data_IF_456430086386
#
_entry.id   IF_456430086386
#
_cell.length_a   1.000
_cell.length_b   1.000
_cell.length_c   1.000
_cell.angle_alpha   90.00
_cell.angle_beta   90.00
_cell.angle_gamma   90.00
#
_symmetry.space_group_name_H-M   'P 1'
#
loop_
_entity.id
_entity.type
_entity.pdbx_description
1 polymer ?
#
# COMPACT_ATOMS: atom_id res chain seq x y z
N UNK A 1 -4.13 -48.44 -16.75
CA UNK A 1 -5.59 -47.48 -16.44
C UNK A 1 -4.95 -45.85 -16.34
N UNK A 2 -4.80 -45.03 -17.93
CA UNK A 2 -4.15 -43.70 -18.19
C UNK A 2 -5.10 -42.97 -17.35
N UNK A 3 -4.82 -42.57 -15.69
CA UNK A 3 -4.90 -41.19 -15.50
C UNK A 3 -5.33 -39.87 -16.64
N UNK A 4 -6.25 -39.40 -17.32
CA UNK A 4 -6.69 -38.14 -17.82
C UNK A 4 -5.92 -37.33 -16.65
N UNK A 5 -5.11 -36.20 -17.19
CA UNK A 5 -4.74 -34.98 -16.90
C UNK A 5 -5.74 -34.00 -17.35
N UNK A 6 -6.58 -33.31 -16.28
CA UNK A 6 -7.55 -32.46 -16.91
C UNK A 6 -6.80 -31.40 -17.79
N UNK A 7 -7.58 -30.84 -19.01
CA UNK A 7 -6.73 -30.08 -19.44
C UNK A 7 -7.34 -28.91 -19.14
N UNK A 8 -6.19 -27.61 -19.59
CA UNK A 8 -6.28 -26.60 -19.57
C UNK A 8 -7.85 -25.57 -18.75
N UNK A 9 -7.46 -25.26 -17.60
CA UNK A 9 -8.66 -24.21 -17.30
C UNK A 9 -8.19 -22.97 -18.66
N UNK A 10 -9.45 -22.76 -19.14
CA UNK A 10 -9.36 -21.55 -20.07
C UNK A 10 -9.33 -20.44 -18.82
N UNK A 11 -7.75 -19.98 -18.82
CA UNK A 11 -7.50 -18.88 -17.75
C UNK A 11 -8.17 -18.01 -18.75
N UNK A 12 -9.43 -16.67 -18.16
CA UNK A 12 -9.98 -15.75 -18.92
C UNK A 12 -8.58 -14.75 -18.96
N UNK A 13 -8.95 -14.37 -19.84
CA UNK A 13 -7.67 -13.04 -20.31
C UNK A 13 -7.57 -12.27 -19.49
N UNK A 14 -6.23 -12.27 -18.84
CA UNK A 14 -6.09 -11.11 -17.99
C UNK A 14 -6.16 -9.69 -18.31
N UNK A 15 -6.96 -8.81 -18.31
CA UNK A 15 -7.72 -7.91 -19.00
C UNK A 15 -6.06 -6.83 -18.38
N UNK A 16 -5.71 -6.97 -17.47
CA UNK A 16 -4.22 -5.94 -16.90
C UNK A 16 -3.14 -6.57 -17.59
N UNK A 17 -3.30 -7.60 -17.51
CA UNK A 17 -1.70 -8.11 -17.98
C UNK A 17 -1.69 -7.62 -19.69
N UNK A 18 -2.90 -8.07 -20.45
CA UNK A 18 -2.74 -7.31 -21.97
C UNK A 18 -2.90 -5.81 -22.13
N UNK A 19 -3.12 -5.12 -21.39
CA UNK A 19 -2.66 -4.07 -20.90
C UNK A 19 -1.20 -3.64 -20.79
N UNK A 20 -0.43 -4.08 -19.59
CA UNK A 20 1.08 -4.16 -19.69
C UNK A 20 2.06 -4.58 -20.72
N UNK A 21 0.82 -5.40 -21.43
CA UNK A 21 1.92 -6.07 -22.66
C UNK A 21 1.75 -4.96 -24.10
N UNK A 22 0.78 -4.35 -24.20
CA UNK A 22 0.05 -3.39 -24.96
C UNK A 22 1.05 -2.55 -24.59
N UNK A 23 1.54 -1.54 -23.73
CA UNK A 23 2.47 -0.37 -23.61
C UNK A 23 3.81 -0.65 -23.62
N UNK A 24 4.21 -1.90 -23.24
CA UNK A 24 5.47 -2.48 -23.10
C UNK A 24 5.63 -3.15 -24.60
N UNK A 25 5.16 -2.85 -25.16
CA UNK A 25 4.90 -3.21 -27.00
C UNK A 25 6.30 -3.00 -27.94
N UNK A 26 6.81 -1.87 -27.19
CA UNK A 26 7.87 -1.53 -28.16
C UNK A 26 9.41 -0.93 -27.07
N UNK A 27 8.92 -1.85 -25.90
CA UNK A 27 10.09 -1.09 -24.77
C UNK A 27 10.98 -2.58 -24.71
N UNK A 28 12.10 -2.28 -25.26
CA UNK A 28 12.93 -3.79 -25.53
C UNK A 28 13.53 -4.16 -24.34
N UNK A 29 13.84 -3.51 -23.21
CA UNK A 29 14.66 -4.10 -21.70
C UNK A 29 13.42 -4.92 -21.20
N UNK A 30 11.70 -4.51 -21.22
CA UNK A 30 11.17 -5.46 -21.07
C UNK A 30 10.54 -6.90 -21.97
N UNK A 31 10.57 -6.29 -23.20
CA UNK A 31 10.35 -7.44 -24.01
C UNK A 31 11.70 -8.82 -23.64
N UNK A 32 13.02 -8.34 -23.37
CA UNK A 32 14.46 -9.47 -23.28
C UNK A 32 13.85 -9.98 -21.54
N UNK A 33 13.22 -9.37 -20.70
CA UNK A 33 13.01 -9.51 -19.22
C UNK A 33 11.82 -10.33 -18.92
N UNK A 34 12.00 -11.60 -19.28
CA UNK A 34 11.22 -12.78 -19.63
C UNK A 34 11.09 -13.13 -17.43
N UNK A 35 11.48 -12.98 -16.64
CA UNK A 35 11.24 -12.96 -15.24
C UNK A 35 10.66 -12.07 -15.06
N UNK A 36 10.32 -10.95 -15.54
CA UNK A 36 9.78 -9.49 -15.06
C UNK A 36 8.56 -9.93 -15.77
N UNK A 37 8.12 -10.10 -16.82
CA UNK A 37 6.88 -10.77 -17.64
C UNK A 37 6.16 -11.60 -16.80
N UNK A 38 6.86 -12.68 -16.67
CA UNK A 38 6.37 -13.90 -15.58
C UNK A 38 5.77 -13.46 -14.15
N UNK A 39 6.62 -12.38 -13.41
CA UNK A 39 6.24 -11.75 -12.55
C UNK A 39 4.92 -10.96 -12.60
N UNK A 40 5.12 -10.08 -13.63
CA UNK A 40 4.17 -8.96 -14.37
C UNK A 40 2.46 -10.05 -13.72
N UNK A 41 2.81 -11.00 -14.69
CA UNK A 41 1.72 -12.31 -15.34
C UNK A 41 0.77 -12.91 -13.78
N UNK A 42 1.96 -13.07 -12.72
CA UNK A 42 1.55 -13.62 -11.52
C UNK A 42 0.77 -12.64 -10.39
N UNK A 43 1.70 -11.65 -10.52
CA UNK A 43 0.95 -10.15 -9.84
C UNK A 43 -0.37 -9.65 -10.12
N UNK A 44 -0.50 -9.76 -11.20
CA UNK A 44 -1.71 -9.52 -12.32
C UNK A 44 -3.25 -10.97 -11.92
N UNK A 45 -2.56 -11.64 -11.75
CA UNK A 45 -3.67 -13.19 -11.95
C UNK A 45 -4.17 -13.03 -10.65
N UNK A 46 -2.84 -12.65 -9.18
CA UNK A 46 -3.48 -12.68 -8.12
C UNK A 46 -4.28 -11.56 -7.62
N UNK A 47 -4.06 -10.06 -8.55
CA UNK A 47 -5.35 -8.96 -8.31
C UNK A 47 -6.71 -9.56 -9.22
N UNK A 48 -6.56 -10.47 -10.50
CA UNK A 48 -7.39 -10.83 -10.43
C UNK A 48 -8.53 -11.72 -9.97
N UNK A 49 -7.99 -12.83 -9.00
CA UNK A 49 -8.59 -13.38 -7.85
C UNK A 49 -9.85 -12.70 -6.86
N UNK A 50 -9.08 -11.07 -6.58
CA UNK A 50 -9.70 -10.73 -5.92
C UNK A 50 -10.97 -9.50 -6.61
N UNK A 51 -10.28 -8.85 -7.89
CA UNK A 51 -11.15 -8.48 -8.71
C UNK A 51 -11.40 -9.31 -9.88
N UNK A 52 -12.39 -10.28 -10.19
CA UNK A 52 -11.99 -11.05 -11.30
C UNK A 52 -12.78 -10.03 -12.45
N UNK A 53 -13.13 -8.91 -12.36
CA UNK A 53 -14.00 -8.39 -13.67
C UNK A 53 -13.22 -6.72 -13.21
N UNK A 54 -13.50 -6.41 -15.15
CA UNK A 54 -12.83 -4.52 -15.25
C UNK A 54 -14.19 -3.74 -14.23
N UNK A 55 -15.71 -4.38 -13.87
CA UNK A 55 -16.56 -3.63 -13.12
C UNK A 55 -16.22 -4.15 -11.57
N UNK A 56 -15.73 -5.37 -10.91
CA UNK A 56 -15.36 -5.66 -9.88
C UNK A 56 -14.23 -3.97 -9.24
N UNK A 57 -13.32 -4.42 -9.91
CA UNK A 57 -12.21 -3.54 -9.56
C UNK A 57 -12.73 -1.73 -9.54
N UNK A 58 -13.60 -1.81 -10.96
CA UNK A 58 -14.02 -0.26 -10.68
C UNK A 58 -15.18 0.78 -9.46
N UNK A 59 -15.90 -0.62 -9.31
CA UNK A 59 -16.73 -0.45 -8.25
C UNK A 59 -16.10 -0.47 -6.55
N UNK A 60 -15.21 -1.06 -6.61
CA UNK A 60 -14.33 -0.94 -5.29
C UNK A 60 -13.49 0.35 -5.17
N UNK A 61 -12.47 0.58 -6.17
CA UNK A 61 -11.78 2.24 -6.80
C UNK A 61 -13.17 3.29 -6.37
N UNK A 62 -13.95 3.00 -6.69
CA UNK A 62 -15.35 4.36 -6.34
C UNK A 62 -15.55 3.99 -5.35
N UNK A 63 -16.06 2.95 -4.78
CA UNK A 63 -16.41 2.82 -2.98
C UNK A 63 -15.26 3.56 -2.56
N UNK A 64 -14.47 2.95 -2.70
CA UNK A 64 -12.56 3.53 -1.87
C UNK A 64 -12.93 5.12 -1.89
N UNK A 65 -12.84 5.63 -2.91
CA UNK A 65 -13.00 7.19 -3.29
C UNK A 65 -13.91 8.03 -2.22
N UNK A 66 -15.08 6.94 -2.39
CA UNK A 66 -16.25 7.63 -1.07
C UNK A 66 -16.24 7.97 -0.19
N UNK A 67 -15.87 6.35 0.19
CA UNK A 67 -15.50 6.41 1.94
C UNK A 67 -14.18 7.28 2.06
N UNK A 68 -13.11 7.51 1.44
CA UNK A 68 -12.24 8.78 1.82
C UNK A 68 -12.79 9.93 1.97
N UNK A 69 -13.65 10.12 0.67
CA UNK A 69 -13.92 11.76 1.16
C UNK A 69 -15.05 11.91 2.10
N UNK A 70 -15.78 10.91 2.84
CA UNK A 70 -16.42 10.87 4.12
C UNK A 70 -15.75 10.65 5.22
N UNK A 71 -14.54 10.31 4.93
CA UNK A 71 -13.48 10.34 6.01
C UNK A 71 -13.05 11.74 6.24
N UNK A 72 -12.31 12.02 5.13
CA UNK A 72 -11.88 13.55 4.82
C UNK A 72 -12.81 14.82 5.46
N UNK A 73 -14.34 14.53 5.08
CA UNK A 73 -15.43 15.47 5.70
C UNK A 73 -15.65 15.11 7.12
N UNK A 74 -15.55 14.24 6.99
CA UNK A 74 -15.77 14.30 9.15
C UNK A 74 -14.95 14.61 10.02
N UNK A 75 -13.14 13.96 9.24
CA UNK A 75 -12.15 14.97 9.98
C UNK A 75 -12.28 16.44 9.74
N UNK A 76 -12.79 17.10 8.44
CA UNK A 76 -12.42 18.40 8.51
C UNK A 76 -13.91 19.31 9.61
N UNK A 77 -14.55 18.78 9.72
CA UNK A 77 -15.59 18.44 10.73
C UNK A 77 -15.24 18.81 11.76
N UNK A 78 -14.64 18.16 12.53
CA UNK A 78 -13.89 17.63 13.89
C UNK A 78 -13.04 18.63 14.36
N UNK A 79 -12.44 19.11 13.23
CA UNK A 79 -10.75 20.19 12.83
C UNK A 79 -11.87 21.79 12.65
N UNK A 80 -12.88 21.28 12.90
CA UNK A 80 -13.29 22.80 12.29
C UNK A 80 -12.75 23.78 10.92
N UNK A 81 -12.02 22.74 9.74
CA UNK A 81 -11.76 23.41 8.60
C UNK A 81 -12.57 22.98 7.30
N UNK A 82 -13.27 23.68 6.46
CA UNK A 82 -13.98 23.22 5.24
C UNK A 82 -12.56 22.31 4.38
N UNK A 83 -13.71 21.25 4.61
CA UNK A 83 -13.76 19.94 3.80
C UNK A 83 -13.10 20.24 2.42
N UNK A 84 -12.29 20.09 1.90
CA UNK A 84 -11.77 20.23 0.32
C UNK A 84 -12.72 18.49 -0.07
N UNK A 85 -13.00 18.93 -1.56
CA UNK A 85 -13.51 17.55 -2.20
C UNK A 85 -12.18 16.75 -2.93
N UNK A 86 -11.91 15.99 -2.66
CA UNK A 86 -10.57 14.99 -2.90
C UNK A 86 -10.94 14.11 -4.55
N UNK A 87 -9.54 14.60 -5.25
CA UNK A 87 -9.94 14.61 -6.94
C UNK A 87 -10.10 12.08 -6.80
N UNK A 88 -11.10 12.48 -7.32
CA UNK A 88 -11.60 10.43 -7.37
C UNK A 88 -10.57 10.01 -8.20
N UNK A 89 -9.66 10.79 -9.38
CA UNK A 89 -9.09 10.34 -10.11
C UNK A 89 -7.75 10.11 -8.84
N UNK A 90 -7.15 10.83 -8.54
CA UNK A 90 -6.14 10.59 -7.88
C UNK A 90 -6.08 9.80 -6.61
N UNK A 91 -6.77 9.57 -5.67
CA UNK A 91 -7.18 8.50 -4.76
C UNK A 91 -7.22 7.69 -5.14
N UNK A 92 -8.00 6.95 -6.21
CA UNK A 92 -7.66 6.13 -6.85
C UNK A 92 -6.65 5.26 -7.55
N UNK A 93 -5.98 6.01 -8.34
CA UNK A 93 -4.35 5.46 -8.83
C UNK A 93 -3.76 5.24 -7.70
N UNK A 94 -3.66 6.25 -6.47
CA UNK A 94 -2.72 5.46 -5.40
C UNK A 94 -3.22 4.37 -4.60
N UNK A 95 -4.47 3.85 -4.26
CA UNK A 95 -5.31 2.67 -4.26
C UNK A 95 -5.14 1.61 -5.20
N UNK A 96 -5.12 2.07 -6.42
CA UNK A 96 -4.29 1.02 -7.99
C UNK A 96 -2.97 0.48 -7.37
N UNK A 97 -2.11 1.57 -6.88
CA UNK A 97 -0.87 1.37 -7.18
C UNK A 97 -0.78 0.24 -5.94
N UNK A 98 -1.48 0.71 -4.77
CA UNK A 98 -1.49 -0.29 -3.45
C UNK A 98 -1.65 -1.78 -3.58
N UNK A 99 -3.18 -1.82 -4.31
CA UNK A 99 -3.08 -2.89 -4.74
C UNK A 99 -2.67 -3.98 -5.52
N UNK A 100 -1.78 -3.30 -6.44
CA UNK A 100 -0.64 -3.71 -7.48
C UNK A 100 0.50 -4.42 -6.64
N UNK A 101 0.96 -3.31 -5.74
CA UNK A 101 2.49 -3.78 -4.94
C UNK A 101 1.93 -4.61 -3.65
N UNK A 102 0.86 -5.02 -2.86
CA UNK A 102 0.13 -5.94 -1.88
C UNK A 102 0.32 -7.19 -2.70
N UNK A 103 -0.39 -7.36 -3.96
CA UNK A 103 -0.70 -8.47 -4.69
C UNK A 103 1.16 -8.98 -5.25
N UNK A 104 2.25 -7.88 -5.32
CA UNK A 104 3.48 -8.44 -5.78
C UNK A 104 3.71 -9.09 -4.45
N UNK A 105 4.00 -8.63 -3.15
CA UNK A 105 4.64 -9.11 -2.26
C UNK A 105 3.76 -10.20 -1.64
N UNK A 106 2.16 -10.82 -2.17
CA UNK A 106 1.56 -11.71 -1.86
C UNK A 106 2.48 -13.30 -3.08
N UNK A 107 2.96 -12.86 -4.29
CA UNK A 107 3.82 -13.77 -5.18
C UNK A 107 5.16 -13.61 -5.01
N UNK A 108 5.59 -12.83 -5.02
CA UNK A 108 6.91 -12.26 -4.68
C UNK A 108 7.58 -11.39 -3.75
N UNK A 109 7.88 -12.10 -2.21
CA UNK A 109 8.12 -11.29 -1.17
C UNK A 109 9.30 -10.57 -1.59
N UNK A 110 8.63 -9.22 -1.00
CA UNK A 110 9.89 -8.00 -1.70
C UNK A 110 10.28 -7.85 -0.72
N UNK A 111 10.17 -7.96 0.25
CA UNK A 111 11.71 -7.75 1.66
C UNK A 111 12.00 -8.91 1.82
N UNK A 112 11.88 -10.19 1.37
CA UNK A 112 12.94 -11.14 1.10
C UNK A 112 13.99 -11.31 -0.02
N UNK A 113 13.56 -11.02 -1.14
CA UNK A 113 14.02 -10.57 -2.50
C UNK A 113 15.14 -9.14 -1.93
N UNK A 114 14.79 -7.72 -1.39
CA UNK A 114 15.65 -6.92 -1.34
C UNK A 114 16.74 -7.32 -0.51
N UNK A 115 16.64 -8.57 0.81
CA UNK A 115 17.42 -8.41 2.11
C UNK A 115 18.05 -9.77 1.42
N UNK A 116 17.72 -10.79 0.60
CA UNK A 116 18.46 -11.71 0.21
C UNK A 116 18.42 -13.11 1.47
N UNK A 117 16.82 -12.72 2.05
CA UNK A 117 16.52 -13.52 2.86
C UNK A 117 15.41 -15.15 2.18
N UNK A 118 15.43 -16.05 2.72
CA UNK A 118 14.63 -16.95 2.44
C UNK A 118 13.12 -16.51 2.43
N UNK A 119 12.13 -16.46 1.19
CA UNK A 119 10.54 -16.57 1.80
C UNK A 119 10.14 -16.95 3.17
N UNK A 120 9.92 -16.55 3.93
CA UNK A 120 9.24 -17.21 5.09
C UNK A 120 7.58 -17.08 4.68
N UNK A 121 7.26 -18.55 4.72
CA UNK A 121 5.85 -19.15 4.87
C UNK A 121 5.06 -18.75 6.33
N UNK A 122 3.82 -17.61 5.66
CA UNK A 122 2.86 -17.38 7.05
C UNK A 122 1.91 -18.30 6.64
N UNK A 123 1.38 -18.40 8.14
CA UNK A 123 0.22 -19.33 8.47
C UNK A 123 -1.19 -18.12 7.75
N UNK A 124 -2.53 -18.88 7.64
CA UNK A 124 -3.17 -18.22 7.16
C UNK A 124 -3.63 -17.16 8.65
N UNK A 125 -3.78 -17.76 9.59
CA UNK A 125 -3.52 -16.59 10.99
C UNK A 125 -3.00 -15.66 10.62
N UNK A 126 -1.85 -15.40 10.48
CA UNK A 126 -0.61 -14.63 10.14
C UNK A 126 -0.76 -13.82 9.34
N UNK A 127 -1.40 -14.11 8.33
CA UNK A 127 -2.01 -12.72 7.11
C UNK A 127 -2.96 -12.37 7.54
N UNK A 128 -4.16 -13.29 8.50
CA UNK A 128 -5.51 -12.59 8.66
C UNK A 128 -4.79 -11.54 9.74
N UNK A 129 -4.16 -11.78 11.02
CA UNK A 129 -3.56 -10.41 11.99
C UNK A 129 -2.75 -9.51 11.02
N UNK A 130 -2.24 -9.62 10.13
CA UNK A 130 -1.66 -8.55 9.59
C UNK A 130 -2.69 -7.96 8.52
N UNK A 131 -3.67 -8.24 8.02
CA UNK A 131 -4.45 -7.75 7.31
C UNK A 131 -5.16 -6.82 7.96
N UNK A 132 -5.68 -7.42 9.25
CA UNK A 132 -6.46 -6.77 10.74
C UNK A 132 -5.45 -5.64 10.94
N UNK A 133 -4.06 -5.50 10.88
CA UNK A 133 -3.41 -4.84 11.42
C UNK A 133 -3.04 -3.00 10.75
N UNK A 134 -3.31 -4.18 9.48
CA UNK A 134 -3.11 -2.85 8.50
C UNK A 134 -4.53 -2.00 8.50
N UNK A 135 -5.70 -2.52 9.02
CA UNK A 135 -6.98 -2.13 8.27
C UNK A 135 -7.25 -1.22 9.88
N UNK A 136 -6.53 -1.69 11.20
CA UNK A 136 -6.69 -1.00 11.86
C UNK A 136 -5.26 0.28 12.02
N UNK A 137 -4.93 0.51 11.30
CA UNK A 137 -3.52 1.35 10.90
C UNK A 137 -4.30 2.42 10.62
N UNK A 138 -4.99 2.03 9.24
CA UNK A 138 -5.47 3.09 8.32
C UNK A 138 -6.66 3.55 8.67
N UNK A 139 -8.11 2.53 9.31
CA UNK A 139 -8.77 2.75 9.47
C UNK A 139 -9.57 2.40 11.00
N UNK A 140 -9.02 3.27 11.92
CA UNK A 140 -9.09 3.01 13.61
C UNK A 140 -10.31 3.29 13.47
N UNK A 141 -11.13 3.89 13.40
CA UNK A 141 -12.63 4.37 13.36
C UNK A 141 -13.28 2.74 13.31
N UNK A 142 -13.21 2.30 12.27
CA UNK A 142 -13.59 0.87 12.06
C UNK A 142 -13.76 -0.07 13.38
N UNK A 143 -12.63 0.06 13.93
CA UNK A 143 -12.72 -1.12 14.89
C UNK A 143 -12.78 -0.22 16.31
N UNK A 144 -13.46 1.26 16.55
CA UNK A 144 -14.01 1.78 17.64
C UNK A 144 -12.81 2.25 18.18
N UNK A 145 -11.54 2.68 17.62
CA UNK A 145 -10.51 3.68 17.92
C UNK A 145 -10.70 5.06 17.39
N UNK A 146 -10.29 5.52 18.21
CA UNK A 146 -9.94 7.38 17.66
C UNK A 146 -8.97 7.74 16.84
N UNK A 147 -9.71 8.14 15.36
CA UNK A 147 -8.81 8.41 14.48
C UNK A 147 -7.30 8.84 14.78
N UNK A 148 -6.00 8.32 14.27
CA UNK A 148 -4.54 8.90 14.67
C UNK A 148 -4.41 10.44 13.64
N UNK A 149 -4.87 11.20 14.43
CA UNK A 149 -4.80 13.06 13.86
C UNK A 149 -3.31 13.03 12.82
N UNK A 150 -2.28 12.08 13.20
CA UNK A 150 -1.04 12.93 12.97
C UNK A 150 -0.76 12.47 10.86
N UNK A 151 -1.08 11.92 10.71
CA UNK A 151 -0.83 11.72 9.30
C UNK A 151 -2.01 11.08 8.69
N UNK A 152 -1.93 11.94 7.09
CA UNK A 152 -2.70 11.92 5.95
C UNK A 152 -2.62 10.04 6.28
N UNK A 153 -3.35 9.41 5.89
CA UNK A 153 -3.40 7.90 5.99
C UNK A 153 -3.08 7.34 5.13
N UNK A 154 -1.17 6.94 5.39
CA UNK A 154 -0.47 6.33 4.39
C UNK A 154 -0.99 4.43 3.90
N UNK A 155 -0.28 4.91 2.68
CA UNK A 155 -0.89 3.66 1.44
C UNK A 155 0.30 2.53 1.77
N UNK A 156 -0.13 1.97 2.70
CA UNK A 156 0.36 1.04 3.23
C UNK A 156 -0.25 -0.69 2.49
N UNK A 157 0.28 -0.98 1.09
CA UNK A 157 0.20 -2.53 0.83
C UNK A 157 0.37 -3.71 1.64
N UNK A 158 1.44 -3.56 2.32
CA UNK A 158 1.96 -4.85 3.11
C UNK A 158 2.80 -4.33 4.06
N UNK A 159 2.85 -5.45 5.54
CA UNK A 159 4.06 -5.34 6.82
C UNK A 159 4.84 -6.25 6.91
N UNK A 160 5.55 -6.74 7.09
CA UNK A 160 6.45 -7.93 7.19
C UNK A 160 6.60 -7.79 8.67
N UNK A 161 6.25 -8.93 9.19
CA UNK A 161 6.55 -9.59 10.46
C UNK A 161 7.01 -11.25 10.70
N UNK A 162 7.14 -11.24 11.87
CA UNK A 162 8.03 -12.82 11.96
C UNK A 162 7.04 -13.10 13.12
N UNK A 163 6.39 -14.24 12.73
CA UNK A 163 5.86 -15.00 14.22
C UNK A 163 6.73 -16.03 14.87
N UNK A 164 6.95 -15.53 16.20
CA UNK A 164 7.19 -16.80 16.87
C UNK A 164 6.22 -16.64 18.07
N UNK A 165 6.64 -16.67 19.68
CA UNK A 165 5.38 -17.09 20.57
C UNK A 165 4.95 -15.46 20.42
N UNK A 166 4.96 -14.43 19.45
CA UNK A 166 4.48 -13.28 19.08
C UNK A 166 4.25 -12.87 18.23
N UNK A 167 4.00 -12.01 17.53
CA UNK A 167 4.16 -11.27 16.22
C UNK A 167 4.80 -10.28 16.06
N UNK A 168 6.29 -10.13 15.59
CA UNK A 168 7.11 -9.01 16.03
C UNK A 168 7.18 -8.35 14.18
N UNK A 169 6.50 -7.17 13.69
CA UNK A 169 6.97 -6.04 13.09
C UNK A 169 8.32 -6.20 13.08
N UNK A 170 8.68 -6.10 11.62
CA UNK A 170 10.35 -6.22 10.71
C UNK A 170 9.99 -4.88 10.29
N UNK A 171 8.90 -4.84 9.29
CA UNK A 171 8.85 -3.48 8.47
C UNK A 171 7.60 -3.29 8.05
N UNK A 172 7.74 -2.20 7.73
CA UNK A 172 6.32 -1.66 6.79
C UNK A 172 6.75 -1.00 5.72
N UNK A 173 5.63 -1.35 4.58
CA UNK A 173 5.88 -0.60 3.53
C UNK A 173 4.83 0.09 3.58
N UNK A 174 5.30 1.62 2.10
CA UNK A 174 4.56 2.55 2.11
C UNK A 174 4.61 2.68 0.44
N UNK A 175 3.58 2.60 -0.37
CA UNK A 175 3.51 3.15 -2.03
C UNK A 175 3.52 5.09 -1.94
N UNK A 176 4.66 5.02 -2.66
CA UNK A 176 4.34 6.52 -3.91
C UNK A 176 4.13 6.14 -5.08
N UNK A 177 3.51 6.46 -5.44
CA UNK A 177 2.89 6.50 -7.08
C UNK A 177 2.98 7.56 -8.39
N UNK A 178 3.73 8.67 -7.56
CA UNK A 178 4.00 9.96 -8.10
C UNK A 178 5.46 10.00 -8.72
N UNK A 179 5.75 10.77 -9.57
CA UNK A 179 7.38 10.78 -10.36
C UNK A 179 8.41 11.54 -9.23
N UNK A 180 7.68 11.86 -7.82
CA UNK A 180 8.36 12.82 -6.84
C UNK A 180 8.15 12.20 -5.37
N UNK A 181 8.55 12.26 -4.78
CA UNK A 181 8.39 12.18 -3.31
C UNK A 181 8.67 13.71 -2.71
N UNK A 182 7.40 13.55 -2.19
CA UNK A 182 7.24 15.08 -1.68
C UNK A 182 6.90 15.60 -0.09
N UNK A 183 7.22 16.81 0.67
CA UNK A 183 7.63 16.83 1.59
C UNK A 183 6.22 16.04 2.48
N UNK A 184 4.79 15.31 2.24
CA UNK A 184 3.99 14.63 2.93
C UNK A 184 4.93 13.44 2.80
N UNK A 185 5.61 12.86 2.20
CA UNK A 185 6.25 11.90 2.31
C UNK A 185 7.64 11.67 2.98
N UNK A 186 8.07 12.96 3.11
CA UNK A 186 9.16 13.46 4.44
C UNK A 186 8.35 13.32 5.46
N UNK A 187 7.37 14.20 5.63
CA UNK A 187 7.08 14.10 7.05
C UNK A 187 6.47 12.60 7.88
N UNK A 188 6.07 11.75 6.93
CA UNK A 188 5.25 10.21 6.84
C UNK A 188 6.96 9.21 7.38
N UNK A 189 8.15 9.60 6.60
CA UNK A 189 9.14 8.81 7.55
C UNK A 189 9.70 9.02 8.50
N UNK A 190 9.34 10.47 8.98
CA UNK A 190 9.97 10.58 10.11
C UNK A 190 9.91 10.12 11.71
N UNK A 191 10.66 10.28 12.78
CA UNK A 191 10.49 9.30 13.50
C UNK A 191 8.95 9.23 14.33
N UNK A 192 8.46 10.53 13.74
CA UNK A 192 7.17 10.54 14.46
C UNK A 192 6.05 10.85 13.54
N UNK A 193 6.73 10.38 12.45
CA UNK A 193 5.36 9.57 11.50
C UNK A 193 5.12 8.44 11.57
N UNK A 194 4.77 7.63 10.33
CA UNK A 194 4.15 5.91 10.39
C UNK A 194 4.98 5.57 11.43
N UNK A 195 6.07 5.15 11.83
CA UNK A 195 6.76 5.13 13.19
C UNK A 195 6.03 5.01 14.88
N UNK A 196 5.43 6.00 14.77
CA UNK A 196 4.73 6.57 15.97
C UNK A 196 3.22 6.27 16.04
N UNK A 197 2.43 6.30 14.38
CA UNK A 197 1.28 6.01 14.29
C UNK A 197 1.39 4.34 14.77
N UNK A 198 2.33 3.70 14.23
CA UNK A 198 2.32 2.16 14.45
C UNK A 198 2.35 1.74 16.04
N UNK A 199 3.54 2.18 16.35
CA UNK A 199 3.75 2.31 18.19
C UNK A 199 2.32 2.38 19.04
N UNK A 200 1.21 3.41 18.48
CA UNK A 200 0.81 3.85 19.34
C UNK A 200 -0.93 3.04 18.98
N UNK A 201 -1.07 2.83 18.00
CA UNK A 201 -1.97 1.41 17.60
C UNK A 201 -1.18 0.08 18.12
N UNK A 202 -0.06 -0.42 18.06
CA UNK A 202 -0.19 -1.23 18.80
C UNK A 202 0.24 -1.33 20.54
N UNK A 203 0.18 0.02 21.07
CA UNK A 203 -0.33 0.30 22.96
C UNK A 203 -1.60 0.14 22.38
N UNK A 204 -2.63 0.30 21.99
CA UNK A 204 -4.18 0.37 21.74
C UNK A 204 -4.74 -1.58 21.57
N UNK A 205 -4.47 -2.05 20.62
CA UNK A 205 -4.11 -3.51 20.64
C UNK A 205 -3.90 -4.21 21.66
N UNK A 206 -2.93 -4.03 21.89
CA UNK A 206 -2.33 -4.72 23.27
C UNK A 206 -2.64 -4.54 24.66
N UNK A 207 -3.41 -3.03 25.07
CA UNK A 207 -4.43 -3.14 26.07
C UNK A 207 -5.72 -3.30 26.36
N UNK A 208 -6.36 -3.61 24.66
CA UNK A 208 -7.15 -4.66 24.72
C UNK A 208 -7.75 -5.72 26.09
N UNK A 209 -9.05 -5.59 26.39
CA UNK A 209 -9.09 -6.69 27.48
C UNK A 209 -9.70 -7.81 25.66
N UNK A 210 -9.31 -9.02 26.49
CA UNK A 210 -10.04 -10.30 25.44
C UNK A 210 -11.39 -9.57 24.80
N UNK A 211 -12.26 -9.47 26.03
CA UNK A 211 -13.89 -8.94 25.07
C UNK A 211 -14.03 -8.04 24.40
N UNK A 212 -13.26 -7.45 24.51
CA UNK A 212 -13.15 -6.05 23.79
C UNK A 212 -12.90 -6.04 22.66
N UNK A 213 -11.42 -6.81 22.11
CA UNK A 213 -11.12 -7.37 21.28
C UNK A 213 -12.13 -8.08 20.72
N UNK A 214 -12.71 -9.31 21.17
CA UNK A 214 -14.24 -10.16 20.55
C UNK A 214 -14.81 -8.59 19.49
N UNK A 215 -15.36 -8.10 20.69
CA UNK A 215 -16.57 -6.94 20.33
C UNK A 215 -16.48 -6.18 18.99
N UNK A 216 -15.25 -6.18 18.91
CA UNK A 216 -14.45 -5.01 17.61
C UNK A 216 -13.46 -5.65 16.44
N UNK A 217 -14.48 -7.23 16.37
CA UNK A 217 -13.89 -8.09 15.38
C UNK A 217 -12.15 -8.28 15.08
N UNK A 218 -11.39 -7.82 16.50
CA UNK A 218 -10.15 -8.21 16.61
C UNK A 218 -9.94 -9.37 17.64
N UNK A 219 -10.52 -10.24 17.08
CA UNK A 219 -10.14 -11.57 17.63
C UNK A 219 -8.58 -11.95 17.37
N UNK A 220 -7.74 -12.53 18.21
CA UNK A 220 -6.22 -12.62 18.49
C UNK A 220 -5.49 -11.66 18.90
N UNK A 221 -6.39 -10.08 18.99
CA UNK A 221 -5.28 -9.22 19.59
C UNK A 221 -5.72 -8.83 21.32
N UNK A 222 -5.16 -8.34 22.12
CA UNK A 222 -5.28 -7.95 23.45
C UNK A 222 -4.17 -8.31 24.43
N UNK A 223 -4.64 -8.05 25.34
CA UNK A 223 -3.76 -8.56 27.02
C UNK A 223 -3.18 -10.40 26.56
N UNK A 224 -1.85 -10.14 26.33
CA UNK A 224 -1.09 -11.71 26.39
C UNK A 224 -0.98 -12.15 25.05
N UNK A 225 -1.61 -11.17 23.99
CA UNK A 225 -1.44 -11.57 22.41
C UNK A 225 -0.87 -10.67 21.98
N UNK A 226 0.13 -10.44 22.31
CA UNK A 226 1.89 -9.12 22.29
C UNK A 226 1.95 -9.49 20.60
N UNK A 227 2.17 -7.93 19.85
CA UNK A 227 2.31 -7.61 18.53
C UNK A 227 3.14 -6.41 19.13
N UNK A 228 4.81 -6.61 18.43
CA UNK A 228 5.47 -5.91 19.12
C UNK A 228 6.27 -5.09 17.38
N UNK A 229 6.71 -3.94 17.88
CA UNK A 229 7.52 -3.64 16.89
C UNK A 229 9.02 -3.78 16.43
N UNK A 230 10.13 -4.61 16.15
CA UNK A 230 11.57 -4.61 16.30
C UNK A 230 12.42 -2.99 16.43
N UNK A 231 13.47 -3.08 17.40
CA UNK A 231 14.25 -2.43 17.29
C UNK A 231 14.86 -1.72 16.19
N UNK A 232 15.16 -2.42 15.00
CA UNK A 232 15.66 -2.45 14.13
C UNK A 232 14.62 -2.76 12.82
N UNK A 233 13.27 -2.01 13.20
CA UNK A 233 12.27 -1.88 12.09
C UNK A 233 12.86 -1.14 10.96
N UNK A 234 12.21 -1.24 9.52
CA UNK A 234 12.59 -0.97 8.61
C UNK A 234 11.34 -0.23 7.77
N UNK A 235 11.41 0.76 7.20
CA UNK A 235 10.49 1.21 6.36
C UNK A 235 10.60 0.94 5.20
N UNK A 236 10.23 0.79 4.00
CA UNK A 236 10.19 0.18 2.48
C UNK A 236 9.19 1.46 2.35
N UNK A 237 10.11 2.06 1.36
CA UNK A 237 9.34 2.89 0.38
C UNK A 237 9.36 2.56 -1.23
N UNK A 238 7.99 1.89 -1.15
CA UNK A 238 7.51 1.18 -2.60
C UNK A 238 7.50 2.25 -4.14
N UNK A 239 8.29 2.34 -4.88
CA UNK A 239 8.44 3.35 -5.80
C UNK A 239 7.68 2.15 -7.37
N UNK A 240 7.23 2.97 -8.32
CA UNK A 240 7.11 2.50 -10.00
C UNK A 240 8.37 1.96 -9.71
N UNK A 241 8.65 0.93 -10.96
CA UNK A 241 9.79 0.52 -11.60
C UNK A 241 11.12 1.20 -11.98
N UNK A 242 10.42 2.13 -12.85
CA UNK A 242 10.74 3.10 -13.46
C UNK A 242 11.88 4.93 -12.87
N UNK A 243 11.63 4.81 -11.90
CA UNK A 243 11.67 5.76 -10.94
C UNK A 243 13.09 5.55 -10.89
N UNK A 244 14.33 6.74 -10.59
CA UNK A 244 15.39 7.00 -10.92
C UNK A 244 15.94 6.96 -9.32
N UNK A 245 16.96 5.72 -8.53
CA UNK A 245 16.09 5.49 -7.16
C UNK A 245 18.05 6.03 -6.92
N UNK A 246 19.01 6.36 -7.83
CA UNK A 246 20.67 6.62 -7.92
C UNK A 246 20.73 8.11 -7.45
N UNK A 247 19.69 9.00 -8.33
CA UNK A 247 19.50 10.29 -7.51
C UNK A 247 18.72 10.89 -6.91
N UNK A 248 18.76 10.99 -5.70
CA UNK A 248 18.06 11.19 -4.51
C UNK A 248 17.27 12.75 -4.77
N UNK A 249 18.54 13.62 -5.64
CA UNK A 249 17.66 15.05 -6.16
C UNK A 249 16.93 15.06 -6.44
N UNK A 250 16.84 14.26 -7.99
CA UNK A 250 15.74 14.02 -8.74
C UNK A 250 14.99 13.76 -7.91
N UNK A 251 14.69 12.69 -7.30
CA UNK A 251 13.60 11.90 -6.23
C UNK A 251 12.50 12.75 -5.80
N UNK A 252 13.23 13.85 -5.20
CA UNK A 252 12.79 14.65 -4.38
C UNK A 252 12.20 16.39 -4.99
N UNK A 253 10.49 15.84 -4.81
CA UNK A 253 9.84 17.40 -5.37
C UNK A 253 10.23 18.42 -4.31
N UNK A 254 11.15 19.73 -4.90
CA UNK A 254 11.21 20.76 -3.82
C UNK A 254 10.70 21.30 -3.63
N UNK A 255 9.27 21.75 -4.22
CA UNK A 255 8.15 22.29 -4.21
C UNK A 255 7.21 21.58 -2.47
N UNK A 256 7.12 22.64 -1.69
CA UNK A 256 6.29 21.94 -0.53
C UNK A 256 7.17 21.63 0.78
N UNK A 257 8.51 22.20 0.69
CA UNK A 257 9.62 22.53 1.82
C UNK A 257 9.03 23.46 2.28
N UNK A 258 8.84 23.74 3.55
CA UNK A 258 8.56 25.42 4.27
C UNK A 258 10.14 25.96 4.55
N UNK A 259 11.02 25.02 5.14
CA UNK A 259 12.42 25.28 4.86
C UNK A 259 13.53 24.45 3.96
N UNK A 260 14.25 24.98 3.70
CA UNK A 260 15.72 24.19 2.66
C UNK A 260 16.40 23.29 3.69
N UNK A 261 16.45 23.20 5.24
CA UNK A 261 17.05 22.12 5.57
C UNK A 261 16.12 20.82 5.89
N UNK A 262 14.91 20.90 5.59
CA UNK A 262 13.69 19.69 5.49
C UNK A 262 14.14 19.14 4.14
N UNK A 263 14.63 19.35 3.16
CA UNK A 263 15.04 18.90 1.71
C UNK A 263 16.08 18.03 2.12
N UNK A 264 17.55 18.80 2.68
CA UNK A 264 18.55 18.09 2.76
C UNK A 264 18.59 17.08 3.64
N UNK A 265 17.48 17.10 5.20
CA UNK A 265 17.08 16.03 5.95
C UNK A 265 16.45 15.06 5.21
N UNK A 266 15.67 14.77 4.53
CA UNK A 266 14.73 13.91 3.22
C UNK A 266 16.09 13.23 2.73
N UNK A 267 16.53 14.33 2.01
CA UNK A 267 17.87 13.75 1.24
C UNK A 267 18.52 12.87 1.75
N UNK A 268 19.17 13.19 2.93
CA UNK A 268 19.92 12.12 4.39
C UNK A 268 18.78 10.60 4.25
N UNK A 269 17.65 10.91 4.45
CA UNK A 269 16.72 9.56 4.60
C UNK A 269 16.82 9.02 4.21
N UNK A 270 16.61 9.16 2.63
CA UNK A 270 16.56 8.52 1.40
C UNK A 270 18.11 7.47 1.16
N UNK A 271 18.95 8.57 1.62
CA UNK A 271 20.62 7.83 1.58
C UNK A 271 21.07 6.59 2.31
N UNK A 272 19.56 6.61 3.80
CA UNK A 272 20.22 6.01 4.75
C UNK A 272 20.97 6.54 5.54
N UNK A 273 21.43 7.69 5.65
CA UNK A 273 22.50 8.22 6.51
C UNK A 273 21.73 9.01 7.60
N UNK A 274 20.23 8.83 7.73
CA UNK A 274 19.91 9.65 8.80
C UNK A 274 19.81 8.46 10.25
N UNK A 275 19.80 9.08 11.34
CA UNK A 275 20.04 8.27 12.66
C UNK A 275 18.96 7.50 13.33
N UNK A 276 17.70 7.82 12.86
CA UNK A 276 16.21 7.53 13.85
C UNK A 276 15.58 7.01 12.43
N UNK A 277 15.39 6.78 11.46
CA UNK A 277 14.68 6.56 10.90
C UNK A 277 15.44 6.17 9.22
N UNK A 278 15.08 4.57 9.22
CA UNK A 278 15.64 3.78 8.10
C UNK A 278 15.03 3.48 7.50
N UNK A 279 15.20 4.40 5.95
CA UNK A 279 14.23 4.37 4.93
C UNK A 279 14.89 3.74 3.73
N UNK A 280 14.18 2.27 3.45
CA UNK A 280 14.45 1.31 1.76
C UNK A 280 13.92 1.54 0.84
N UNK A 281 14.31 2.45 0.08
CA UNK A 281 13.76 2.49 -1.17
C UNK A 281 13.73 1.27 -2.10
N UNK A 282 12.49 0.97 -2.55
CA UNK A 282 11.99 -0.50 -3.27
C UNK A 282 11.42 0.18 -4.73
N UNK A 283 11.87 -0.19 -5.78
CA UNK A 283 11.56 -0.26 -6.82
C UNK A 283 10.14 -1.78 -7.10
N UNK A 284 8.60 -1.63 -7.73
CA UNK A 284 7.81 -2.19 -7.53
C UNK A 284 8.50 -3.41 -9.01
N UNK A 285 7.60 -4.18 -9.97
CA UNK A 285 7.32 -4.82 -10.81
C UNK A 285 6.54 -3.63 -11.68
N UNK A 286 6.26 -2.81 -11.24
CA UNK A 286 5.15 -1.38 -12.11
C UNK A 286 5.87 -0.75 -12.42
N UNK A 287 6.08 -0.22 -13.41
CA UNK A 287 6.28 1.23 -14.20
C UNK A 287 5.53 1.98 -14.10
N UNK A 288 5.40 3.07 -14.07
CA UNK A 288 4.33 4.72 -13.90
C UNK A 288 3.81 4.34 -15.39
N UNK A 289 4.16 4.56 -16.20
CA UNK A 289 3.69 4.33 -17.47
C UNK A 289 2.46 2.56 -17.54
N UNK A 290 2.81 1.91 -17.27
CA UNK A 290 2.32 0.71 -16.85
C UNK A 290 0.63 1.16 -16.23
N UNK A 291 1.19 1.52 -15.20
CA UNK A 291 -0.01 1.61 -13.98
C UNK A 291 -0.82 3.30 -14.27
N UNK A 292 -0.43 3.91 -15.15
CA UNK A 292 -1.03 5.47 -15.71
C UNK A 292 -2.11 4.34 -17.05
N UNK A 293 -1.70 3.29 -18.01
CA UNK A 293 -2.20 2.83 -18.39
C UNK A 293 -3.21 2.15 -18.05
N UNK A 294 -3.10 1.40 -17.42
CA UNK A 294 -4.21 0.72 -16.81
C UNK A 294 -5.01 1.53 -16.26
N UNK A 295 -4.61 2.57 -15.28
CA UNK A 295 -5.38 3.27 -14.87
C UNK A 295 -6.52 4.23 -15.85
N UNK A 296 -5.87 4.46 -16.81
CA UNK A 296 -6.78 5.26 -17.90
C UNK A 296 -7.78 4.73 -18.68
N UNK A 297 -8.09 3.23 -18.43
CA UNK A 297 -8.57 2.21 -19.14
C UNK A 297 -9.66 2.16 -18.42
N UNK A 298 -9.81 2.51 -16.86
CA UNK A 298 -11.11 2.09 -15.68
C UNK A 298 -11.40 3.75 -15.05
N UNK A 299 -10.41 5.04 -15.56
CA UNK A 299 -10.50 5.77 -14.59
C UNK A 299 -11.82 6.98 -15.18
N UNK A 300 -12.55 6.94 -16.32
CA UNK A 300 -13.99 7.42 -16.90
C UNK A 300 -15.19 6.85 -16.31
N UNK A 301 -14.83 5.29 -15.50
CA UNK A 301 -15.85 4.31 -15.12
C UNK A 301 -16.17 4.84 -13.39
N UNK A 302 -14.96 4.79 -12.75
CA UNK A 302 -14.62 5.23 -11.55
C UNK A 302 -15.09 6.84 -11.29
N UNK A 303 -14.79 7.48 -12.20
CA UNK A 303 -15.52 8.87 -12.26
C UNK A 303 -16.86 9.31 -12.20
N UNK A 304 -17.40 8.18 -13.09
CA UNK A 304 -18.98 7.99 -13.44
C UNK A 304 -19.74 8.03 -12.41
N UNK A 305 -19.25 6.29 -11.81
CA UNK A 305 -19.63 5.80 -10.80
C UNK A 305 -19.52 6.69 -9.50
N UNK A 306 -18.53 7.14 -9.01
CA UNK A 306 -18.32 7.72 -8.11
C UNK A 306 -19.23 8.85 -7.52
N UNK A 307 -19.82 9.99 -9.01
CA UNK A 307 -20.62 11.25 -8.91
C UNK A 307 -21.53 10.73 -9.04
N UNK A 308 -22.37 9.55 -9.76
CA UNK A 308 -23.45 8.94 -9.52
C UNK A 308 -24.34 8.32 -7.96
N UNK A 309 -23.13 8.06 -7.22
CA UNK A 309 -23.02 7.69 -5.88
C UNK A 309 -22.37 8.57 -4.94
N UNK A 310 -22.26 9.66 -5.06
CA UNK A 310 -21.71 10.79 -3.89
C UNK A 310 -22.57 11.35 -3.77
N UNK A 311 -23.62 11.65 -2.75
CA UNK A 311 -24.58 12.47 -2.09
C UNK A 311 -23.65 14.45 -2.74
N UNK A 312 -24.60 14.67 -3.56
CA UNK A 312 -24.29 16.18 -4.01
C UNK A 312 -24.65 17.07 -2.36
N UNK A 313 -23.01 16.91 -2.27
CA UNK A 313 -22.88 17.73 -0.91
C UNK A 313 -22.96 19.32 -1.84
N UNK A 314 -23.97 19.96 -1.05
CA UNK A 314 -24.51 20.55 -0.86
C UNK A 314 -24.04 21.49 0.31
#
# INVERSE_FOLDING_TARGET
MKQQVPEHEVTKPNIIFEIIKKVNSNNKEWQENRALQERQQKITAKLSEKFPTRESLVDYLANYCLTRQREHVQFAKKKHFSAKKLSASTVAVGELFEKLVGAENDVFDIYSEINGIAKQEKSEEQRHREIVFIDVLTHPERHGFPTIEYFNIPDIPFIVTWQRDHLALKAVAEVKSGKHLDARAYQQLLPFGIRNSIKITLERLNSLKPEDARRRGLDGFGVGKEMYMLKNFDHLVVLCRDMNTDDKEELIERKGFSDPEEFYEFKKMLEGRHRESKVTLVKSSISRDELTAIFSSIVSDIVKKYKETSPQIR
#
